data_IF_447507499821
#
_entry.id   IF_447507499821
#
_cell.length_a   1.000
_cell.length_b   1.000
_cell.length_c   1.000
_cell.angle_alpha   90.00
_cell.angle_beta   90.00
_cell.angle_gamma   90.00
#
_symmetry.space_group_name_H-M   'P 1'
#
loop_
_entity.id
_entity.type
_entity.pdbx_description
1 polymer ?
#
# COMPACT_ATOMS: atom_id res chain seq x y z
N UNK A 1 34.61 7.48 5.42
CA UNK A 1 33.66 6.28 5.07
C UNK A 1 32.64 5.99 5.36
N UNK A 2 32.67 5.68 7.03
CA UNK A 2 31.37 5.32 7.72
C UNK A 2 30.20 6.49 6.91
N UNK A 3 30.25 7.92 6.73
CA UNK A 3 29.16 8.41 6.11
C UNK A 3 29.02 8.47 4.69
N UNK A 4 29.64 7.99 4.00
CA UNK A 4 29.33 7.09 2.69
C UNK A 4 28.09 5.92 2.38
N UNK A 5 28.54 5.28 3.75
CA UNK A 5 27.82 4.08 3.82
C UNK A 5 26.04 4.90 4.04
N UNK A 6 26.23 5.61 5.56
CA UNK A 6 25.12 6.06 5.29
C UNK A 6 24.30 6.49 4.67
N UNK A 7 24.64 7.68 3.46
CA UNK A 7 24.07 8.09 2.42
C UNK A 7 23.60 7.03 0.66
N UNK A 8 24.52 5.52 1.35
CA UNK A 8 24.18 4.81 0.16
C UNK A 8 23.03 4.25 0.58
N UNK A 9 22.97 3.94 2.20
CA UNK A 9 21.70 3.41 2.90
C UNK A 9 20.42 4.10 2.08
N UNK A 10 20.37 5.09 2.93
CA UNK A 10 19.44 6.17 2.34
C UNK A 10 19.04 6.15 1.45
N UNK A 11 19.55 6.45 0.24
CA UNK A 11 19.43 6.35 -0.96
C UNK A 11 18.33 4.91 -1.16
N UNK A 12 19.43 4.45 -1.13
CA UNK A 12 19.15 2.40 -1.32
C UNK A 12 17.59 2.56 -0.69
N UNK A 13 17.37 2.84 0.40
CA UNK A 13 15.77 3.03 0.90
C UNK A 13 15.18 3.41 0.41
N UNK A 14 15.22 4.85 -0.21
CA UNK A 14 14.37 5.54 -0.88
C UNK A 14 13.72 5.03 -2.03
N UNK A 15 15.10 4.76 -3.00
CA UNK A 15 14.68 3.86 -4.15
C UNK A 15 13.95 2.55 -3.94
N UNK A 16 14.00 2.02 -3.15
CA UNK A 16 13.15 0.63 -2.65
C UNK A 16 11.97 1.17 -2.53
N UNK A 17 11.20 1.95 -1.87
CA UNK A 17 10.67 2.53 -1.42
C UNK A 17 9.64 3.28 -2.65
N UNK A 18 10.12 3.88 -3.38
CA UNK A 18 9.73 4.66 -4.89
C UNK A 18 9.09 3.57 -5.82
N UNK A 19 10.01 2.18 -5.90
CA UNK A 19 9.89 1.16 -6.64
C UNK A 19 8.62 0.64 -6.48
N UNK A 20 8.20 0.38 -4.81
CA UNK A 20 6.97 0.31 -4.58
C UNK A 20 7.38 -1.38 -3.77
N UNK A 21 9.13 -1.66 -3.75
CA UNK A 21 9.41 -2.33 -3.66
C UNK A 21 9.44 -2.71 -1.79
N UNK A 22 9.02 -3.88 -0.93
CA UNK A 22 9.36 -4.17 0.64
C UNK A 22 11.31 -3.59 0.88
N UNK A 23 11.23 -2.26 1.49
CA UNK A 23 12.31 -2.51 2.22
C UNK A 23 13.36 -3.38 3.26
N UNK A 24 13.90 -4.28 2.70
CA UNK A 24 14.75 -5.38 3.50
C UNK A 24 16.27 -5.19 3.71
N UNK A 25 17.48 -5.97 4.70
CA UNK A 25 18.46 -6.11 4.88
C UNK A 25 18.79 -6.80 3.32
N UNK A 26 18.12 -7.69 2.60
CA UNK A 26 18.84 -8.32 1.52
C UNK A 26 18.60 -7.29 0.73
N UNK A 27 17.48 -6.62 0.21
CA UNK A 27 17.16 -5.71 -0.98
C UNK A 27 18.33 -4.52 -0.38
N UNK A 28 18.45 -4.19 0.33
CA UNK A 28 19.32 -2.67 0.55
C UNK A 28 20.85 -3.64 0.40
N UNK A 29 20.88 -4.48 0.79
CA UNK A 29 22.61 -5.14 0.60
C UNK A 29 22.89 -5.43 -0.65
N UNK A 30 21.90 -5.85 -1.73
CA UNK A 30 21.92 -5.97 -2.88
C UNK A 30 22.26 -4.22 -3.86
N UNK A 31 21.28 -3.48 -3.47
CA UNK A 31 21.26 -2.48 -4.19
C UNK A 31 22.35 -1.56 -3.78
N UNK A 32 23.15 -1.50 -2.43
CA UNK A 32 24.11 -0.87 -2.10
C UNK A 32 25.49 -1.30 -2.16
N UNK A 33 25.33 -2.81 -2.54
CA UNK A 33 27.05 -4.09 -2.49
C UNK A 33 27.40 -3.90 -1.26
N UNK A 34 27.21 -3.76 0.05
CA UNK A 34 27.03 -3.41 0.96
C UNK A 34 26.66 -4.59 1.58
N UNK A 35 27.77 -5.64 2.65
CA UNK A 35 27.63 -6.97 2.66
C UNK A 35 27.01 -6.80 3.88
N UNK A 36 25.75 -7.88 4.17
CA UNK A 36 24.58 -8.06 5.21
C UNK A 36 25.38 -7.99 6.74
N UNK A 37 26.39 -8.19 7.19
CA UNK A 37 26.83 -8.46 8.14
C UNK A 37 27.01 -7.17 8.89
N UNK A 38 27.61 -6.40 7.34
CA UNK A 38 27.93 -5.08 7.92
C UNK A 38 26.62 -4.16 8.33
N UNK A 39 25.43 -4.33 7.61
CA UNK A 39 24.27 -3.90 8.06
C UNK A 39 23.62 -4.05 9.32
N UNK A 40 24.15 -4.83 9.55
CA UNK A 40 23.09 -5.32 10.60
C UNK A 40 24.10 -5.16 11.82
N UNK A 41 25.74 -5.25 12.18
CA UNK A 41 26.47 -4.78 13.08
C UNK A 41 26.59 -3.39 13.09
N UNK A 42 26.48 -2.81 12.26
CA UNK A 42 26.40 -0.98 12.41
C UNK A 42 24.86 -0.69 12.81
N UNK A 43 24.59 -0.42 14.02
CA UNK A 43 23.89 0.59 14.64
C UNK A 43 22.78 1.30 13.73
N UNK A 44 23.91 2.40 13.57
CA UNK A 44 23.24 3.79 12.25
C UNK A 44 22.72 2.93 10.77
N UNK A 45 23.03 2.30 10.34
CA UNK A 45 22.59 1.63 9.34
C UNK A 45 21.23 1.07 9.70
N UNK A 46 21.72 0.02 10.80
CA UNK A 46 20.30 -0.83 10.99
C UNK A 46 19.05 0.07 11.72
N UNK A 47 19.49 1.08 11.92
CA UNK A 47 18.29 2.09 12.07
C UNK A 47 17.51 2.41 11.28
N UNK A 48 17.97 3.14 10.09
CA UNK A 48 17.94 3.52 8.90
C UNK A 48 17.24 2.39 7.73
N UNK A 49 17.36 1.27 7.87
CA UNK A 49 16.82 0.40 7.40
C UNK A 49 15.02 0.25 7.81
N UNK A 50 15.38 -0.32 9.39
CA UNK A 50 14.33 -0.65 10.35
C UNK A 50 12.95 0.70 10.00
N UNK A 51 13.54 1.77 10.05
CA UNK A 51 12.71 3.17 10.18
C UNK A 51 12.13 3.14 8.42
N UNK A 52 12.94 3.19 7.69
CA UNK A 52 12.24 3.03 6.24
C UNK A 52 11.35 1.96 5.94
N UNK A 53 11.37 0.74 6.65
CA UNK A 53 11.03 -0.43 6.29
C UNK A 53 8.96 -0.02 7.38
N UNK A 54 9.44 0.73 8.43
CA UNK A 54 8.36 0.97 8.98
C UNK A 54 7.28 1.66 8.19
N UNK A 55 8.21 2.87 7.96
CA UNK A 55 7.19 3.45 6.79
C UNK A 55 6.81 3.42 5.56
N UNK A 56 7.59 2.21 5.19
CA UNK A 56 6.99 1.66 3.67
C UNK A 56 5.67 0.87 4.44
N UNK A 57 5.78 -0.13 5.48
CA UNK A 57 4.77 -0.97 6.02
C UNK A 57 3.34 -0.13 6.07
N UNK A 58 3.49 1.44 6.48
CA UNK A 58 2.40 1.92 6.80
C UNK A 58 1.61 2.73 5.56
N UNK A 59 2.60 3.03 4.60
CA UNK A 59 2.17 3.83 3.56
C UNK A 59 1.19 2.25 2.58
N UNK A 60 2.02 1.41 2.74
CA UNK A 60 1.36 0.27 2.11
C UNK A 60 -0.21 -0.51 2.67
N UNK A 61 0.04 -0.23 4.10
CA UNK A 61 -1.16 -0.15 4.84
C UNK A 61 -2.60 1.03 4.68
N UNK A 62 -2.29 1.94 4.28
CA UNK A 62 -2.82 3.21 3.74
C UNK A 62 -3.12 3.54 2.45
N UNK A 63 -2.33 2.74 1.48
CA UNK A 63 -3.01 2.43 0.31
C UNK A 63 -4.16 1.37 0.29
N UNK A 64 -3.47 0.35 1.01
CA UNK A 64 -4.69 -1.19 1.07
C UNK A 64 -6.12 -0.68 1.32
N UNK A 65 -6.40 0.46 2.42
CA UNK A 65 -7.76 0.55 3.02
C UNK A 65 -7.68 1.64 2.23
N UNK A 66 -7.80 2.69 1.59
CA UNK A 66 -8.44 3.57 0.19
C UNK A 66 -8.79 2.45 -0.65
N UNK A 67 -8.01 1.65 -1.11
CA UNK A 67 -8.52 0.54 -2.71
C UNK A 67 -9.60 -0.33 -2.08
N UNK A 68 -9.64 -0.49 -0.83
CA UNK A 68 -11.40 -1.25 0.00
C UNK A 68 -12.37 -0.10 0.20
N UNK A 69 -12.14 0.83 0.83
CA UNK A 69 -13.59 2.01 1.32
C UNK A 69 -13.24 1.83 -0.77
N UNK A 70 -13.05 2.19 -1.70
CA UNK A 70 -13.26 2.22 -3.18
C UNK A 70 -13.88 1.09 -3.97
N UNK A 71 -13.70 -0.36 -3.08
CA UNK A 71 -14.36 -1.30 -3.95
C UNK A 71 -15.45 -1.40 -3.26
N UNK A 72 -15.55 -1.45 -1.64
CA UNK A 72 -16.80 -0.60 -0.78
C UNK A 72 -17.87 0.00 -1.44
N UNK A 73 -17.24 1.61 -1.72
CA UNK A 73 -18.20 2.16 -2.35
C UNK A 73 -18.53 1.93 -3.86
N UNK A 74 -17.76 1.54 -4.53
CA UNK A 74 -18.65 0.92 -5.71
C UNK A 74 -19.82 -0.13 -5.41
N UNK A 75 -19.32 -0.91 -4.79
CA UNK A 75 -20.39 -2.29 -4.52
C UNK A 75 -21.62 -1.96 -4.05
N UNK A 76 -21.73 -0.29 -3.02
CA UNK A 76 -22.78 0.22 -2.34
C UNK A 76 -23.75 0.76 -3.35
N UNK A 77 -22.90 1.74 -4.24
CA UNK A 77 -23.38 2.24 -5.75
C UNK A 77 -24.79 1.25 -6.67
N UNK A 78 -23.64 0.15 -6.66
CA UNK A 78 -24.44 -0.81 -7.48
C UNK A 78 -25.35 -1.56 -6.97
N UNK A 79 -25.97 -1.79 -5.88
CA UNK A 79 -27.02 -1.93 -4.91
C UNK A 79 -27.77 -1.01 -5.02
N UNK A 80 -27.51 0.38 -4.90
CA UNK A 80 -28.34 1.13 -4.83
C UNK A 80 -29.12 1.38 -6.17
N UNK A 81 -28.48 1.20 -7.36
CA UNK A 81 -28.94 0.99 -8.51
C UNK A 81 -29.94 -0.12 -8.77
N UNK A 82 -29.56 -1.09 -7.94
CA UNK A 82 -30.26 -2.29 -8.26
C UNK A 82 -31.65 -2.40 -7.62
N UNK A 83 -31.92 -1.83 -6.05
CA UNK A 83 -32.70 -1.20 -5.43
C UNK A 83 -33.64 -0.35 -6.06
N UNK A 84 -33.10 0.78 -6.96
CA UNK A 84 -33.93 1.78 -7.46
C UNK A 84 -34.31 1.04 -8.65
N UNK A 85 -33.99 -0.19 -9.06
CA UNK A 85 -34.40 -0.67 -10.55
C UNK A 85 -35.65 -1.58 -9.75
N UNK A 86 -35.27 -2.53 -9.01
CA UNK A 86 -36.74 -2.79 -8.22
C UNK A 86 -38.00 -1.94 -8.02
N UNK A 87 -37.87 -1.00 -7.58
CA UNK A 87 -38.46 0.09 -6.99
C UNK A 87 -39.50 0.16 -8.29
N UNK A 88 -38.81 0.71 -9.33
CA UNK A 88 -39.23 0.98 -10.27
C UNK A 88 -40.61 -0.39 -11.14
N UNK A 89 -39.65 -1.16 -11.02
CA UNK A 89 -40.75 -2.64 -11.33
C UNK A 89 -41.48 -3.08 -10.80
N UNK A 90 -41.80 -2.37 -9.21
CA UNK A 90 -42.83 -2.90 -8.25
C UNK A 90 -43.84 -2.12 -8.79
N UNK A 91 -43.53 -0.66 -8.85
CA UNK A 91 -44.59 0.50 -9.12
C UNK A 91 -44.97 0.17 -11.06
N UNK A 92 -44.18 -0.70 -11.11
CA UNK A 92 -44.65 -1.04 -12.82
C UNK A 92 -46.14 -1.99 -12.65
N UNK A 93 -45.30 -2.76 -12.23
CA UNK A 93 -46.10 -3.95 -11.97
C UNK A 93 -47.52 -3.46 -10.53
N UNK A 94 -47.31 -2.80 -9.97
CA UNK A 94 -48.15 -2.49 -8.93
C UNK A 94 -49.76 -1.61 -10.25
N UNK A 95 -49.50 -0.56 -11.48
CA UNK A 95 -49.66 -0.44 -11.77
C UNK A 95 -51.02 -1.18 -13.22
N UNK A 96 -49.98 -1.67 -13.13
CA UNK A 96 -50.30 -2.89 -14.79
C UNK A 96 -52.20 -3.99 -13.56
N UNK A 97 -52.08 -4.01 -12.56
CA UNK A 97 -52.56 -4.64 -11.66
C UNK A 97 -53.96 -4.19 -11.24
N UNK A 98 -54.22 -2.84 -11.51
CA UNK A 98 -55.08 -1.79 -11.56
C UNK A 98 -55.65 -1.21 -12.29
N UNK A 99 -55.30 -1.53 -13.95
CA UNK A 99 -55.31 -0.98 -15.04
C UNK A 99 -57.10 -2.13 -15.57
#
# INVERSE_FOLDING_TARGET
MSDDYLSRVETACAHLTEDGETVTFPAVAKRTGIGRATLYRRPELRAIIEDARARGREAHTLSNVTTELHHLRVSLEAIADKVRHHEELLRQLNRDRQA
#
